data_IF_810493892804
#
_entry.id   IF_810493892804
#
_cell.length_a   1.000
_cell.length_b   1.000
_cell.length_c   1.000
_cell.angle_alpha   90.00
_cell.angle_beta   90.00
_cell.angle_gamma   90.00
#
_symmetry.space_group_name_H-M   'P 1'
#
loop_
_entity.id
_entity.type
_entity.pdbx_description
1 polymer ?
#
# COMPACT_ATOMS: atom_id res chain seq x y z
N UNK A 1 -6.93 -35.17 -8.11
CA UNK A 1 -7.81 -35.75 -6.98
C UNK A 1 -8.28 -35.40 -5.58
N UNK A 2 -9.72 -35.64 -5.57
CA UNK A 2 -10.22 -34.25 -4.16
C UNK A 2 -10.57 -33.06 -4.47
N UNK A 3 -12.02 -33.36 -5.41
CA UNK A 3 -12.72 -32.00 -4.96
C UNK A 3 -13.62 -32.03 -3.47
N UNK A 4 -13.78 -31.23 -3.09
CA UNK A 4 -14.95 -30.84 -2.19
C UNK A 4 -15.54 -29.40 -1.51
N UNK A 5 -15.28 -27.90 -2.31
CA UNK A 5 -17.10 -27.43 -2.08
C UNK A 5 -17.37 -27.47 -0.60
N UNK A 6 -17.67 -26.07 -0.02
CA UNK A 6 -18.76 -26.29 0.94
C UNK A 6 -19.11 -24.72 0.79
N UNK A 7 -20.47 -24.82 0.36
CA UNK A 7 -21.53 -23.75 0.15
C UNK A 7 -22.10 -23.78 1.40
N UNK A 8 -22.78 -22.64 2.11
CA UNK A 8 -24.04 -22.91 2.89
C UNK A 8 -24.14 -20.60 3.33
N UNK A 9 -24.77 -20.34 2.81
CA UNK A 9 -26.29 -19.88 3.09
C UNK A 9 -26.96 -19.46 4.38
N UNK A 10 -27.14 -18.25 4.69
CA UNK A 10 -28.20 -17.67 5.83
C UNK A 10 -28.98 -18.33 6.23
N UNK A 11 -29.23 -18.29 7.29
CA UNK A 11 -30.93 -18.45 7.70
C UNK A 11 -30.92 -17.98 8.86
N UNK A 12 -31.95 -16.67 8.59
CA UNK A 12 -32.62 -15.67 8.99
C UNK A 12 -33.19 -16.52 10.36
N UNK A 13 -33.42 -16.13 11.37
CA UNK A 13 -35.03 -16.57 12.51
C UNK A 13 -35.16 -15.14 13.53
N UNK A 14 -35.72 -14.20 13.61
CA UNK A 14 -36.51 -13.38 14.18
C UNK A 14 -37.74 -13.89 15.19
N UNK A 15 -37.23 -13.67 16.30
CA UNK A 15 -38.59 -13.76 17.47
C UNK A 15 -38.29 -12.99 18.77
N UNK A 16 -38.78 -11.55 18.74
CA UNK A 16 -39.38 -10.83 20.24
C UNK A 16 -38.64 -11.00 21.33
N UNK A 17 -38.50 -10.02 21.97
CA UNK A 17 -38.52 -9.26 23.43
C UNK A 17 -39.47 -10.14 24.44
N UNK A 18 -38.50 -10.45 25.77
CA UNK A 18 -39.32 -9.40 26.87
C UNK A 18 -38.03 -9.28 27.95
N UNK A 19 -38.69 -7.72 28.17
CA UNK A 19 -37.86 -7.04 29.34
C UNK A 19 -38.44 -7.82 30.50
N UNK A 20 -37.81 -7.97 31.70
CA UNK A 20 -38.04 -7.75 33.20
C UNK A 20 -36.90 -7.12 33.80
N UNK A 21 -36.64 -6.12 34.11
CA UNK A 21 -36.16 -5.28 34.80
C UNK A 21 -36.40 -6.71 36.84
N UNK A 22 -35.13 -6.35 37.22
CA UNK A 22 -35.68 -6.35 38.90
C UNK A 22 -34.17 -6.36 39.12
N UNK A 23 -33.70 -5.24 39.92
CA UNK A 23 -32.75 -4.71 40.84
C UNK A 23 -33.23 -5.65 41.84
N UNK A 24 -32.31 -6.56 42.28
CA UNK A 24 -31.52 -6.89 43.82
C UNK A 24 -29.67 -6.97 44.27
N UNK A 25 -29.96 -5.63 44.87
CA UNK A 25 -28.77 -6.20 45.98
C UNK A 25 -28.83 -7.26 47.03
N UNK A 26 -27.55 -7.77 46.82
CA UNK A 26 -27.09 -9.20 47.62
C UNK A 26 -25.86 -9.21 47.75
N UNK A 27 -25.22 -8.53 49.08
CA UNK A 27 -23.95 -9.21 49.35
C UNK A 27 -24.02 -10.73 50.16
N UNK A 28 -23.02 -11.31 49.61
CA UNK A 28 -22.94 -12.53 50.11
C UNK A 28 -21.28 -13.20 50.00
N UNK A 29 -20.66 -13.09 51.20
CA UNK A 29 -19.24 -13.60 51.02
C UNK A 29 -18.99 -14.88 50.52
N UNK A 30 -18.08 -15.12 49.31
CA UNK A 30 -17.27 -16.18 48.68
C UNK A 30 -16.29 -15.76 48.19
N UNK A 31 -14.85 -15.91 49.22
CA UNK A 31 -13.85 -16.51 48.75
C UNK A 31 -13.49 -16.59 47.40
N UNK A 32 -12.33 -15.14 47.59
CA UNK A 32 -11.36 -15.25 46.59
C UNK A 32 -9.93 -16.09 46.32
N UNK A 33 -10.48 -17.12 45.47
CA UNK A 33 -8.93 -18.19 44.99
C UNK A 33 -8.27 -17.24 44.41
N UNK A 34 -7.30 -16.59 44.74
CA UNK A 34 -6.05 -15.67 44.15
C UNK A 34 -4.89 -17.32 43.36
N UNK A 35 -5.45 -17.17 42.13
CA UNK A 35 -4.11 -17.79 41.07
C UNK A 35 -3.77 -16.96 40.86
N UNK A 36 -2.79 -16.55 41.61
CA UNK A 36 -1.29 -15.72 41.10
C UNK A 36 -0.84 -16.81 40.05
N UNK A 37 -1.24 -16.53 38.89
CA UNK A 37 -0.13 -16.94 37.83
C UNK A 37 1.42 -15.76 37.79
N UNK A 38 1.89 -16.72 38.08
CA UNK A 38 3.16 -15.78 38.44
C UNK A 38 4.02 -16.52 36.95
N UNK A 39 3.56 -15.63 35.75
CA UNK A 39 4.66 -15.67 35.08
C UNK A 39 5.73 -14.40 35.47
N UNK A 40 6.78 -15.25 35.74
CA UNK A 40 8.27 -14.31 35.21
C UNK A 40 8.65 -13.17 33.83
N UNK A 41 8.03 -12.42 33.79
CA UNK A 41 8.30 -11.93 32.97
C UNK A 41 9.76 -11.86 32.46
N UNK A 42 10.37 -12.63 31.76
CA UNK A 42 11.81 -12.61 31.33
C UNK A 42 12.24 -11.47 30.68
N UNK A 43 13.59 -10.04 31.56
CA UNK A 43 13.69 -8.87 31.38
C UNK A 43 13.89 -9.05 30.05
N UNK A 44 13.09 -7.63 29.33
CA UNK A 44 14.11 -7.81 27.84
C UNK A 44 15.21 -7.43 27.21
N UNK A 45 15.79 -7.85 26.54
CA UNK A 45 17.19 -8.13 26.39
C UNK A 45 17.33 -6.80 25.47
N UNK A 46 18.31 -5.64 25.88
CA UNK A 46 18.39 -4.83 25.03
C UNK A 46 20.39 -4.85 24.68
N UNK A 47 20.28 -4.79 22.97
CA UNK A 47 21.79 -4.63 22.65
C UNK A 47 22.13 -2.99 22.40
N UNK A 48 23.63 -2.65 22.41
CA UNK A 48 24.14 -1.52 21.78
C UNK A 48 24.23 -1.41 20.49
N UNK A 49 24.76 -0.34 19.62
CA UNK A 49 24.90 -0.33 18.32
C UNK A 49 26.24 -1.04 18.42
N UNK A 50 27.02 -0.86 18.85
CA UNK A 50 28.56 -1.73 18.77
C UNK A 50 28.18 -3.38 18.69
N UNK A 51 27.32 -3.95 19.77
CA UNK A 51 26.65 -5.02 19.15
C UNK A 51 25.94 -4.97 18.08
N UNK A 52 24.72 -4.28 17.94
CA UNK A 52 24.11 -4.05 16.56
C UNK A 52 25.29 -4.08 15.08
N UNK A 53 26.24 -3.66 15.33
CA UNK A 53 26.70 -3.31 13.85
C UNK A 53 27.67 -4.72 14.00
N UNK A 54 28.43 -5.60 15.09
CA UNK A 54 28.87 -6.79 14.81
C UNK A 54 27.48 -8.06 14.23
N UNK A 55 26.31 -7.86 14.85
CA UNK A 55 25.18 -8.55 14.90
C UNK A 55 25.28 -8.91 13.12
N UNK A 56 24.68 -7.69 12.69
CA UNK A 56 24.51 -7.32 11.14
C UNK A 56 25.60 -7.59 10.25
N UNK A 57 26.40 -8.10 10.43
CA UNK A 57 27.85 -9.53 9.54
C UNK A 57 27.60 -10.16 9.21
N UNK A 58 26.20 -10.64 9.97
CA UNK A 58 25.71 -12.26 9.77
C UNK A 58 24.65 -12.30 9.11
N UNK A 59 24.87 -13.25 7.93
CA UNK A 59 23.36 -13.71 7.41
C UNK A 59 22.57 -14.17 8.33
N UNK A 60 22.92 -14.97 9.33
CA UNK A 60 21.51 -15.57 10.30
C UNK A 60 21.33 -14.51 11.63
N UNK A 61 21.32 -13.06 10.88
CA UNK A 61 20.58 -12.38 11.81
C UNK A 61 19.80 -11.58 10.97
N UNK A 62 18.26 -11.25 11.35
CA UNK A 62 17.43 -10.64 11.17
C UNK A 62 17.04 -9.21 11.82
N UNK A 63 17.26 -8.06 11.42
CA UNK A 63 17.08 -6.31 11.54
C UNK A 63 15.88 -6.19 11.66
N UNK A 64 14.81 -6.24 12.39
CA UNK A 64 12.74 -6.10 11.95
C UNK A 64 12.54 -4.57 12.79
N UNK A 65 12.27 -3.75 12.02
CA UNK A 65 11.64 -2.53 12.26
C UNK A 65 10.41 -2.49 12.51
N UNK A 66 9.98 -2.28 13.45
CA UNK A 66 8.27 -2.49 14.27
C UNK A 66 7.38 -1.28 14.03
N UNK A 67 8.14 0.29 13.68
CA UNK A 67 7.54 1.19 13.73
C UNK A 67 6.55 1.37 11.95
N UNK A 68 5.66 2.46 11.84
CA UNK A 68 4.68 2.31 11.12
C UNK A 68 5.47 2.53 9.60
N UNK A 69 4.87 1.99 8.47
CA UNK A 69 5.53 2.33 7.04
C UNK A 69 5.91 3.40 6.92
N UNK A 70 5.14 4.00 7.09
CA UNK A 70 5.99 5.69 6.74
C UNK A 70 6.95 5.88 7.29
N UNK A 71 7.13 5.71 8.57
CA UNK A 71 8.28 5.63 9.54
C UNK A 71 9.35 5.02 9.00
N UNK A 72 9.55 3.88 8.55
CA UNK A 72 10.39 2.99 7.86
C UNK A 72 10.73 3.49 6.34
N UNK A 73 9.76 4.32 5.68
CA UNK A 73 9.77 4.81 4.18
C UNK A 73 10.62 6.00 4.29
N UNK A 74 10.42 6.80 5.31
CA UNK A 74 11.39 7.90 5.63
C UNK A 74 10.65 8.73 6.60
N UNK A 75 9.46 8.88 6.80
CA UNK A 75 8.75 9.99 7.75
C UNK A 75 9.42 10.12 9.06
N UNK A 76 9.53 10.44 9.85
CA UNK A 76 9.38 11.31 11.52
C UNK A 76 8.61 10.38 12.25
N UNK A 77 8.53 10.02 13.07
CA UNK A 77 7.13 9.71 14.47
C UNK A 77 8.25 10.47 15.71
N UNK A 78 8.77 11.06 15.67
CA UNK A 78 9.40 11.45 16.41
C UNK A 78 10.25 12.41 16.44
N UNK A 79 10.75 14.40 16.86
CA UNK A 79 11.37 14.77 16.44
C UNK A 79 12.51 14.47 16.73
N UNK A 80 13.25 13.62 17.58
CA UNK A 80 14.63 14.19 17.97
C UNK A 80 15.20 12.56 17.39
N UNK A 81 14.78 11.69 16.06
CA UNK A 81 14.73 10.41 15.64
C UNK A 81 14.59 11.27 13.94
N UNK A 82 15.73 10.57 12.99
CA UNK A 82 15.70 10.49 12.00
C UNK A 82 14.78 9.56 11.42
N UNK A 83 14.22 10.15 10.43
CA UNK A 83 12.97 9.25 9.26
C UNK A 83 13.65 8.24 8.56
N UNK A 84 13.36 6.93 8.38
CA UNK A 84 13.79 5.87 7.43
C UNK A 84 13.82 4.93 8.24
N UNK A 85 15.17 3.64 8.10
CA UNK A 85 15.10 2.48 8.31
C UNK A 85 17.16 2.78 8.61
N UNK A 86 17.45 1.67 9.33
CA UNK A 86 18.76 0.80 9.53
C UNK A 86 19.11 0.06 8.01
N UNK A 87 20.17 0.37 7.42
CA UNK A 87 20.29 -0.55 6.39
C UNK A 87 19.80 -2.26 6.52
N UNK A 88 19.59 -3.04 5.71
CA UNK A 88 19.17 -4.58 6.03
C UNK A 88 18.21 -4.38 6.63
N UNK A 89 17.39 -3.85 7.17
CA UNK A 89 16.27 -4.02 8.32
C UNK A 89 15.06 -4.40 7.16
N UNK A 90 14.76 -4.96 7.53
CA UNK A 90 12.76 -5.96 6.82
C UNK A 90 11.69 -4.93 7.92
N UNK A 91 10.95 -5.18 7.35
CA UNK A 91 9.47 -4.28 8.02
C UNK A 91 8.58 -5.25 8.69
N UNK A 92 8.50 -5.24 9.72
CA UNK A 92 7.33 -5.78 10.12
C UNK A 92 6.33 -5.01 11.46
N UNK A 93 5.28 -3.82 11.22
CA UNK A 93 5.17 -3.18 12.05
C UNK A 93 4.60 -3.68 13.12
N UNK A 94 4.53 -3.19 14.59
CA UNK A 94 3.82 -3.79 15.20
C UNK A 94 1.71 -4.05 15.71
N UNK A 95 1.56 -3.16 14.35
CA UNK A 95 0.22 -3.17 14.36
C UNK A 95 -0.33 -4.26 13.66
N UNK A 96 0.39 -5.07 13.18
CA UNK A 96 0.08 -6.59 12.20
C UNK A 96 -0.20 -7.50 13.25
N UNK A 97 0.09 -7.81 14.30
CA UNK A 97 -0.33 -8.75 15.47
C UNK A 97 -1.55 -8.35 15.60
N UNK A 98 -2.31 -7.18 15.72
CA UNK A 98 -3.91 -7.26 15.61
C UNK A 98 -4.83 -7.30 14.66
N UNK A 99 -3.99 -8.15 13.78
CA UNK A 99 -4.06 -8.33 12.03
C UNK A 99 -4.98 -9.55 11.40
N UNK A 100 -3.93 -10.41 12.39
CA UNK A 100 -3.67 -11.82 12.48
C UNK A 100 -4.96 -12.32 13.15
N UNK A 101 -5.32 -13.40 12.63
CA UNK A 101 -6.59 -13.89 13.42
C UNK A 101 -5.91 -14.89 14.63
N UNK A 102 -4.69 -15.64 14.52
CA UNK A 102 -4.17 -16.59 15.48
C UNK A 102 -2.95 -16.91 14.91
N UNK A 103 -2.11 -17.75 15.99
CA UNK A 103 0.04 -17.82 15.87
C UNK A 103 -0.57 -18.70 14.52
N UNK A 104 -0.97 -19.59 13.70
CA UNK A 104 -0.56 -20.08 12.89
C UNK A 104 -0.68 -19.08 11.44
N UNK A 105 -1.38 -17.76 11.09
CA UNK A 105 -1.17 -16.96 10.36
C UNK A 105 -0.15 -16.27 10.69
N UNK A 106 -0.07 -15.92 12.25
CA UNK A 106 0.95 -15.11 12.38
C UNK A 106 2.53 -15.79 12.16
N UNK A 107 2.42 -16.95 12.43
CA UNK A 107 3.98 -18.08 12.33
C UNK A 107 4.33 -17.88 10.54
N UNK A 108 2.84 -17.94 9.38
CA UNK A 108 3.06 -18.06 8.12
C UNK A 108 3.88 -16.53 7.63
N UNK A 109 3.20 -15.26 8.32
CA UNK A 109 3.16 -14.25 8.29
C UNK A 109 4.93 -14.13 8.61
N UNK A 110 5.62 -14.00 9.90
CA UNK A 110 7.17 -14.32 10.56
C UNK A 110 7.71 -15.00 9.22
N UNK A 111 7.03 -16.34 8.84
CA UNK A 111 8.01 -17.12 7.72
C UNK A 111 8.02 -16.27 7.02
N UNK A 112 7.64 -15.70 5.99
CA UNK A 112 7.45 -15.07 4.92
C UNK A 112 8.23 -13.95 5.01
N UNK A 113 8.60 -13.25 6.40
CA UNK A 113 9.19 -11.75 6.15
C UNK A 113 10.68 -12.38 6.95
N UNK A 114 11.18 -13.89 6.57
CA UNK A 114 12.38 -14.46 6.83
C UNK A 114 12.35 -14.60 8.36
N UNK A 115 11.79 -14.04 9.24
CA UNK A 115 11.78 -14.18 10.83
C UNK A 115 11.64 -15.91 10.93
N UNK A 116 12.33 -16.44 11.19
CA UNK A 116 12.43 -18.07 11.99
C UNK A 116 12.97 -18.36 13.09
N UNK A 117 12.89 -19.08 13.61
CA UNK A 117 13.70 -19.63 14.71
C UNK A 117 14.95 -20.40 15.18
N UNK A 118 15.40 -20.22 13.88
CA UNK A 118 17.05 -20.77 13.71
C UNK A 118 17.55 -19.28 13.85
N UNK A 119 17.32 -18.49 13.65
CA UNK A 119 17.98 -17.19 13.10
C UNK A 119 17.95 -16.38 14.71
N UNK A 120 19.21 -15.44 14.85
CA UNK A 120 19.09 -14.57 15.55
C UNK A 120 18.12 -12.96 15.02
N UNK A 121 17.22 -12.60 15.70
CA UNK A 121 16.43 -11.81 15.83
C UNK A 121 16.42 -10.60 16.18
N UNK A 122 16.82 -9.15 16.20
CA UNK A 122 16.75 -7.87 16.83
C UNK A 122 15.53 -6.99 16.13
N UNK A 123 14.41 -6.87 16.73
CA UNK A 123 13.30 -6.34 16.61
C UNK A 123 13.55 -4.63 17.38
N UNK A 124 13.41 -3.76 16.73
CA UNK A 124 13.52 -2.37 17.16
C UNK A 124 12.64 -1.40 16.79
N UNK A 125 12.77 0.01 17.51
CA UNK A 125 11.46 0.85 17.10
C UNK A 125 12.25 2.51 17.54
N UNK A 126 11.77 3.34 17.96
CA UNK A 126 13.01 4.66 18.32
C UNK A 126 12.79 4.75 19.53
N UNK A 127 12.02 3.94 20.48
CA UNK A 127 12.64 4.16 21.75
C UNK A 127 12.53 2.62 22.43
N UNK A 128 12.37 1.83 21.21
CA UNK A 128 12.38 0.39 21.75
C UNK A 128 10.81 -0.33 22.42
N UNK A 129 10.18 0.86 22.56
CA UNK A 129 8.67 0.37 23.38
C UNK A 129 7.81 -0.13 22.64
N UNK A 130 7.86 0.23 20.99
CA UNK A 130 6.59 -0.45 19.63
C UNK A 130 7.33 -1.77 19.74
N UNK A 131 8.61 -1.58 19.60
CA UNK A 131 8.93 -3.28 19.37
C UNK A 131 8.91 -4.13 20.79
N UNK A 132 8.40 -3.77 21.91
CA UNK A 132 7.97 -4.73 23.16
C UNK A 132 6.85 -5.49 22.48
N UNK A 133 6.26 -5.32 21.81
CA UNK A 133 5.31 -6.18 21.46
C UNK A 133 5.36 -7.22 20.73
N UNK A 134 6.72 -7.08 19.57
CA UNK A 134 6.91 -8.08 18.76
C UNK A 134 7.62 -9.12 19.16
N UNK A 135 8.45 -8.53 20.26
CA UNK A 135 9.71 -8.53 21.11
C UNK A 135 8.55 -9.86 21.85
N UNK A 136 7.99 -10.15 22.52
CA UNK A 136 7.55 -10.34 23.65
C UNK A 136 6.59 -11.79 22.93
N UNK A 137 5.97 -11.54 22.12
CA UNK A 137 5.00 -12.22 20.74
C UNK A 137 6.44 -13.45 20.04
N UNK A 138 7.22 -12.82 20.09
CA UNK A 138 8.18 -13.64 19.50
C UNK A 138 8.42 -14.72 20.86
N UNK A 139 9.07 -14.50 22.08
CA UNK A 139 9.45 -15.41 22.97
C UNK A 139 8.10 -15.73 23.25
N UNK A 140 6.83 -15.81 23.61
CA UNK A 140 6.11 -16.73 23.32
C UNK A 140 5.48 -17.68 22.96
N UNK A 141 6.02 -17.36 21.50
CA UNK A 141 5.96 -18.27 20.21
C UNK A 141 7.81 -19.64 20.32
N UNK A 142 8.46 -19.51 21.45
CA UNK A 142 9.56 -19.62 21.30
C UNK A 142 10.82 -19.92 20.85
N UNK A 143 10.98 -18.23 19.98
CA UNK A 143 12.57 -18.09 19.50
C UNK A 143 13.28 -17.77 21.03
N UNK A 144 14.49 -18.23 20.46
CA UNK A 144 15.27 -18.03 21.72
C UNK A 144 16.24 -17.02 21.93
N UNK A 145 16.33 -16.37 20.70
CA UNK A 145 17.64 -15.50 19.86
C UNK A 145 16.81 -13.97 19.64
N UNK A 146 16.12 -13.46 21.03
CA UNK A 146 15.67 -12.37 20.34
C UNK A 146 16.25 -11.09 21.21
N UNK A 147 16.37 -9.83 20.67
CA UNK A 147 16.87 -8.71 21.26
C UNK A 147 16.23 -7.61 21.26
N UNK A 148 16.14 -6.75 21.64
CA UNK A 148 15.45 -5.09 21.10
C UNK A 148 16.39 -3.95 20.97
N UNK A 149 16.32 -3.46 20.45
CA UNK A 149 17.15 -2.32 20.17
C UNK A 149 16.31 -0.51 19.99
N UNK A 150 17.27 0.15 20.41
CA UNK A 150 16.62 1.73 20.40
C UNK A 150 17.39 2.30 19.13
N UNK A 151 16.47 2.70 18.50
CA UNK A 151 16.61 3.20 17.02
C UNK A 151 17.22 4.78 16.98
N UNK A 152 16.90 5.68 18.21
CA UNK A 152 17.33 6.52 19.06
C UNK A 152 18.73 6.67 18.66
N UNK A 153 19.25 5.54 19.37
CA UNK A 153 20.46 4.98 19.62
C UNK A 153 21.78 4.91 18.31
N UNK A 154 21.08 4.51 17.41
CA UNK A 154 21.61 4.73 15.89
C UNK A 154 21.63 6.04 14.94
N UNK A 155 20.54 7.02 15.39
CA UNK A 155 20.14 8.18 14.66
C UNK A 155 20.96 8.83 15.45
N UNK A 156 21.25 9.13 16.50
CA UNK A 156 21.91 10.48 17.43
C UNK A 156 23.34 10.11 16.66
N UNK A 157 23.90 9.45 15.84
CA UNK A 157 25.26 9.14 15.01
C UNK A 157 24.99 9.49 13.48
N UNK A 158 25.46 10.45 13.46
CA UNK A 158 25.48 11.18 12.22
C UNK A 158 25.74 10.07 10.86
N UNK A 159 27.14 10.07 11.50
CA UNK A 159 27.89 8.86 10.61
C UNK A 159 27.59 7.47 10.78
N UNK A 160 26.37 7.33 11.12
CA UNK A 160 25.64 5.88 10.72
C UNK A 160 24.23 6.13 9.47
N UNK A 161 24.72 5.45 8.59
CA UNK A 161 23.37 5.11 7.45
C UNK A 161 22.01 5.03 7.98
N UNK A 162 21.26 5.68 7.55
CA UNK A 162 19.60 5.65 7.77
C UNK A 162 18.83 5.64 6.13
N UNK A 163 18.27 4.62 5.67
CA UNK A 163 17.96 4.72 4.33
C UNK A 163 16.68 5.54 4.32
N UNK A 164 16.50 6.66 3.21
CA UNK A 164 15.15 6.96 3.50
C UNK A 164 15.04 6.89 1.74
N UNK A 165 13.99 6.75 1.32
CA UNK A 165 13.56 6.24 -0.24
C UNK A 165 12.54 7.69 -0.79
N UNK A 166 13.65 8.25 -1.89
CA UNK A 166 13.16 9.75 -2.01
C UNK A 166 12.04 10.43 -2.41
N UNK A 167 11.01 9.45 -2.65
CA UNK A 167 9.50 9.59 -2.77
C UNK A 167 8.78 9.24 -1.41
N UNK A 168 9.50 9.27 -0.61
CA UNK A 168 8.56 8.67 0.51
C UNK A 168 7.08 9.38 0.95
N UNK A 169 7.02 10.49 0.70
CA UNK A 169 6.26 11.50 0.86
C UNK A 169 4.86 11.22 0.65
N UNK A 170 5.17 10.45 -0.88
CA UNK A 170 4.22 9.83 -1.66
C UNK A 170 2.77 9.02 -0.79
N UNK A 171 3.54 8.31 -0.05
CA UNK A 171 2.61 7.18 0.94
C UNK A 171 2.35 8.00 2.44
N UNK A 172 1.42 8.49 2.78
CA UNK A 172 1.11 9.03 3.71
C UNK A 172 0.38 8.27 4.86
N UNK A 173 0.46 8.92 5.91
CA UNK A 173 -0.05 8.29 6.72
C UNK A 173 -1.77 8.60 7.33
N UNK A 174 -2.57 7.61 8.04
CA UNK A 174 -3.99 8.40 8.93
C UNK A 174 -3.75 9.65 9.96
N UNK A 175 -2.18 9.24 10.60
CA UNK A 175 -2.11 10.60 11.61
C UNK A 175 -1.23 11.78 10.38
N UNK A 176 -0.97 11.56 9.34
CA UNK A 176 -0.49 12.82 8.19
C UNK A 176 -1.63 13.65 7.94
N UNK A 177 -2.97 12.66 7.51
CA UNK A 177 -3.72 13.29 6.92
C UNK A 177 -4.37 13.81 7.86
N UNK A 178 -4.82 13.32 9.26
CA UNK A 178 -5.46 14.10 10.56
C UNK A 178 -4.98 15.62 10.81
N UNK A 179 -3.93 15.31 10.64
CA UNK A 179 -2.79 16.35 11.49
C UNK A 179 -3.00 17.56 10.20
N UNK A 180 -3.04 17.44 8.79
CA UNK A 180 -3.50 18.12 7.66
C UNK A 180 -4.68 19.07 8.15
N UNK A 181 -5.72 18.23 8.30
CA UNK A 181 -7.04 18.21 8.66
C UNK A 181 -7.48 19.41 9.76
N UNK A 182 -6.90 19.11 10.75
CA UNK A 182 -6.74 20.10 11.91
C UNK A 182 -6.01 21.14 11.58
N UNK A 183 -5.78 21.43 10.57
CA UNK A 183 -4.74 22.77 10.54
C UNK A 183 -3.45 22.66 10.80
N UNK A 184 -2.80 21.70 11.19
CA UNK A 184 -1.24 21.72 11.20
C UNK A 184 -0.58 21.89 10.10
N UNK A 185 0.89 21.56 10.34
CA UNK A 185 1.64 21.39 9.33
C UNK A 185 2.19 20.81 9.20
N UNK A 186 1.79 19.18 8.78
CA UNK A 186 2.41 17.49 9.07
C UNK A 186 3.89 17.80 8.39
N UNK A 187 5.08 16.67 8.17
CA UNK A 187 6.19 16.72 7.72
C UNK A 187 5.83 16.75 6.02
N UNK A 188 6.75 17.54 5.73
CA UNK A 188 7.24 17.47 4.14
C UNK A 188 5.55 18.02 3.10
N UNK A 189 4.36 18.41 3.91
CA UNK A 189 3.41 19.10 3.62
C UNK A 189 3.93 20.93 2.74
N UNK A 190 3.57 21.02 1.54
CA UNK A 190 4.21 22.45 0.91
C UNK A 190 3.58 23.38 1.66
N UNK A 191 2.19 23.72 2.00
CA UNK A 191 1.14 24.46 1.81
C UNK A 191 0.22 24.65 0.83
N UNK A 192 -0.60 25.47 0.65
CA UNK A 192 -1.63 25.92 -0.69
C UNK A 192 -2.42 24.93 -0.83
N UNK A 193 -3.01 24.28 0.27
CA UNK A 193 -4.39 24.19 0.21
C UNK A 193 -4.05 22.67 0.07
N UNK A 194 -5.23 22.04 0.10
CA UNK A 194 -5.05 19.73 -0.25
C UNK A 194 -6.64 19.99 -0.86
N UNK A 195 -6.64 19.04 -1.48
CA UNK A 195 -7.58 18.44 -2.08
C UNK A 195 -7.59 16.71 -1.50
N UNK A 196 -8.48 16.35 -0.54
CA UNK A 196 -8.49 15.39 0.00
C UNK A 196 -9.85 14.44 -1.28
N UNK A 197 -9.61 13.20 -2.02
CA UNK A 197 -10.55 12.77 -2.66
C UNK A 197 -10.36 11.13 -2.49
N UNK A 198 -11.68 10.86 -1.84
CA UNK A 198 -12.48 9.46 -1.83
C UNK A 198 -12.19 8.55 -3.60
N UNK A 199 -11.45 7.85 -4.14
CA UNK A 199 -11.91 7.35 -5.59
C UNK A 199 -12.64 5.98 -5.20
N UNK A 200 -13.61 5.53 -5.76
CA UNK A 200 -14.12 4.65 -6.07
C UNK A 200 -14.74 4.71 -7.35
N UNK A 201 -15.25 3.13 -8.19
CA UNK A 201 -15.83 3.24 -9.20
C UNK A 201 -17.26 2.79 -8.91
N UNK A 202 -17.89 3.64 -9.15
CA UNK A 202 -19.28 3.82 -8.65
C UNK A 202 -19.50 3.78 -7.58
N UNK A 203 -18.53 4.54 -6.69
CA UNK A 203 -18.83 4.41 -5.17
C UNK A 203 -19.26 5.38 -4.01
N UNK A 204 -20.33 6.11 -4.66
CA UNK A 204 -21.66 6.81 -3.93
C UNK A 204 -22.02 6.63 -2.64
N UNK A 205 -22.18 5.10 -2.86
CA UNK A 205 -23.31 4.97 -1.86
C UNK A 205 -22.37 4.67 -0.73
N UNK A 206 -20.85 4.00 -1.05
CA UNK A 206 -19.97 3.79 -0.14
C UNK A 206 -19.42 5.28 0.79
N UNK A 207 -19.27 6.43 -0.01
CA UNK A 207 -18.64 7.27 0.51
C UNK A 207 -19.96 7.86 1.60
N UNK A 208 -21.42 7.55 0.99
CA UNK A 208 -22.58 8.04 2.49
C UNK A 208 -22.78 7.30 2.99
N UNK A 209 -21.78 6.02 3.42
CA UNK A 209 -21.80 5.58 4.76
C UNK A 209 -21.05 5.72 5.40
N UNK A 210 -19.97 6.43 4.79
CA UNK A 210 -18.99 7.10 5.63
C UNK A 210 -17.50 7.39 5.27
N UNK A 211 -17.11 8.46 5.08
CA UNK A 211 -15.94 9.02 4.65
C UNK A 211 -15.14 10.14 5.86
N UNK A 212 -13.43 10.01 5.37
CA UNK A 212 -12.69 10.92 5.75
C UNK A 212 -13.05 12.14 5.90
N UNK A 213 -13.39 12.93 7.19
CA UNK A 213 -13.23 14.30 7.31
C UNK A 213 -12.75 15.12 6.28
N UNK A 214 -13.70 16.18 5.43
CA UNK A 214 -13.49 16.78 4.30
C UNK A 214 -12.82 16.17 3.31
N UNK A 215 -13.21 14.65 2.88
CA UNK A 215 -13.06 13.79 1.60
C UNK A 215 -14.16 14.36 0.58
N UNK A 216 -13.93 14.88 -0.35
CA UNK A 216 -14.76 14.84 -1.44
C UNK A 216 -14.97 13.43 -2.39
N UNK A 217 -16.18 13.21 -2.61
CA UNK A 217 -16.47 11.55 -3.13
C UNK A 217 -15.86 12.09 -4.43
N UNK A 218 -15.49 11.08 -5.44
CA UNK A 218 -14.72 10.91 -6.33
C UNK A 218 -14.64 9.87 -7.58
N UNK A 219 -15.00 9.47 -8.45
CA UNK A 219 -15.46 8.56 -9.14
C UNK A 219 -14.49 8.37 -10.35
N UNK A 220 -13.77 7.15 -10.50
CA UNK A 220 -12.88 6.89 -11.15
C UNK A 220 -13.26 7.35 -12.31
N UNK A 221 -14.96 7.04 -12.98
CA UNK A 221 -15.32 7.40 -13.91
C UNK A 221 -15.14 8.65 -14.54
N UNK A 222 -14.55 10.01 -13.46
CA UNK A 222 -14.43 11.09 -13.68
C UNK A 222 -12.57 11.59 -14.43
N UNK A 223 -12.05 10.44 -14.23
CA UNK A 223 -10.79 10.24 -15.21
C UNK A 223 -10.97 9.52 -16.51
N UNK A 224 -11.13 8.32 -16.55
CA UNK A 224 -11.44 7.34 -17.60
C UNK A 224 -12.68 7.05 -17.64
N UNK A 225 -13.16 6.42 -19.23
CA UNK A 225 -14.00 5.84 -19.70
C UNK A 225 -14.17 4.84 -20.53
N UNK A 226 -15.10 4.54 -20.41
CA UNK A 226 -15.37 2.79 -21.35
C UNK A 226 -15.80 3.29 -22.39
N UNK A 227 -15.70 2.25 -23.87
CA UNK A 227 -15.49 0.69 -23.47
C UNK A 227 -13.77 0.60 -23.43
N UNK A 228 -12.86 1.91 -23.69
CA UNK A 228 -11.76 1.23 -23.58
C UNK A 228 -11.06 1.49 -22.11
N UNK A 229 -11.55 2.43 -21.36
CA UNK A 229 -11.41 2.25 -20.17
C UNK A 229 -9.61 3.27 -20.28
N UNK A 230 -9.52 3.82 -21.05
CA UNK A 230 -8.20 4.92 -21.23
C UNK A 230 -8.95 5.92 -20.45
N UNK A 231 -7.65 6.52 -20.10
CA UNK A 231 -7.91 8.15 -19.31
C UNK A 231 -8.81 9.05 -20.82
N UNK A 232 -9.61 9.89 -19.63
CA UNK A 232 -10.21 10.92 -21.09
C UNK A 232 -9.03 11.90 -21.69
N UNK A 233 -9.92 12.42 -22.75
CA UNK A 233 -9.18 13.44 -22.97
C UNK A 233 -7.87 14.72 -22.34
N UNK A 234 -7.27 15.08 -22.48
CA UNK A 234 -6.63 16.04 -21.64
C UNK A 234 -7.37 17.33 -21.31
N UNK A 235 -8.14 17.93 -22.20
CA UNK A 235 -9.48 18.79 -22.35
C UNK A 235 -10.88 18.47 -21.44
N UNK A 236 -11.18 17.33 -21.36
CA UNK A 236 -12.20 16.89 -20.46
C UNK A 236 -11.44 16.37 -18.99
N UNK A 237 -10.31 15.77 -18.90
CA UNK A 237 -9.22 15.88 -17.31
C UNK A 237 -9.63 17.31 -17.11
N UNK A 238 -9.03 18.46 -17.52
CA UNK A 238 -8.92 19.98 -17.14
C UNK A 238 -10.20 20.32 -16.90
N UNK A 239 -11.51 19.78 -17.14
CA UNK A 239 -12.65 20.41 -16.57
C UNK A 239 -12.64 19.54 -15.09
N UNK A 240 -12.07 18.21 -15.08
CA UNK A 240 -12.41 17.42 -13.83
C UNK A 240 -11.89 18.14 -12.62
N UNK A 241 -10.30 18.67 -12.81
CA UNK A 241 -9.48 19.12 -12.02
C UNK A 241 -10.47 20.61 -11.74
N UNK A 242 -10.69 21.06 -12.55
CA UNK A 242 -11.23 22.64 -12.32
C UNK A 242 -12.65 22.07 -11.78
N UNK A 243 -13.78 21.32 -11.66
CA UNK A 243 -14.49 20.86 -11.19
C UNK A 243 -14.40 20.60 -9.58
N UNK A 244 -13.47 19.95 -9.65
CA UNK A 244 -12.63 19.53 -8.37
C UNK A 244 -12.01 20.51 -7.36
N UNK A 245 -11.82 22.18 -7.98
CA UNK A 245 -10.72 22.41 -7.21
C UNK A 245 -9.19 22.48 -6.84
N UNK A 246 -8.87 21.70 -8.12
CA UNK A 246 -7.59 21.33 -8.11
C UNK A 246 -6.87 21.77 -8.75
N UNK A 247 -6.06 23.34 -8.09
CA UNK A 247 -4.75 23.47 -8.94
C UNK A 247 -3.47 22.76 -9.67
N UNK A 248 -2.21 23.21 -10.22
CA UNK A 248 -1.03 22.66 -9.96
C UNK A 248 -0.42 22.61 -8.85
N UNK A 249 -0.61 23.56 -7.74
CA UNK A 249 -0.31 24.18 -6.50
C UNK A 249 -0.77 23.46 -5.38
N UNK A 250 -1.77 22.61 -5.70
CA UNK A 250 -2.71 21.78 -4.71
C UNK A 250 -2.08 20.82 -4.22
N UNK A 251 -1.86 20.64 -2.83
CA UNK A 251 -1.82 19.43 -2.53
C UNK A 251 -3.24 18.31 -2.70
N UNK A 252 -2.98 17.04 -3.46
CA UNK A 252 -3.86 16.29 -3.47
C UNK A 252 -3.90 14.83 -2.68
N UNK A 253 -4.23 14.42 -2.51
CA UNK A 253 -4.21 13.42 -1.62
C UNK A 253 -5.56 12.41 -1.89
N UNK A 254 -5.23 10.74 -2.17
CA UNK A 254 -6.00 9.95 -2.83
C UNK A 254 -6.28 8.73 -2.33
N UNK A 255 -7.52 8.21 -2.21
CA UNK A 255 -7.60 7.66 -1.06
C UNK A 255 -9.25 6.64 -1.64
N UNK A 256 -8.94 5.21 -1.49
CA UNK A 256 -10.00 4.62 -1.81
C UNK A 256 -10.54 2.52 -1.85
N UNK A 257 -11.25 1.93 -2.48
CA UNK A 257 -10.96 0.72 -2.35
C UNK A 257 -11.54 0.33 -3.62
N UNK A 258 -11.05 -0.77 -4.15
CA UNK A 258 -9.40 -1.21 -3.56
C UNK A 258 -8.86 -0.32 -4.30
N UNK A 259 -7.23 -0.19 -3.16
CA UNK A 259 -5.92 0.67 -3.48
C UNK A 259 -5.65 1.26 -5.01
N UNK A 260 -5.51 0.24 -5.97
CA UNK A 260 -5.37 0.50 -7.57
C UNK A 260 -6.00 1.05 -8.01
N UNK A 261 -7.34 1.65 -7.62
CA UNK A 261 -7.72 3.08 -8.10
C UNK A 261 -7.88 4.43 -7.43
N UNK A 262 -7.35 4.80 -6.88
CA UNK A 262 -6.60 5.26 -5.93
C UNK A 262 -5.57 5.82 -6.72
N UNK A 263 -4.35 4.96 -6.68
CA UNK A 263 -3.27 5.01 -7.51
C UNK A 263 -3.13 5.49 -8.60
N UNK A 264 -4.05 4.97 -9.38
CA UNK A 264 -4.78 5.68 -10.70
C UNK A 264 -5.24 6.99 -10.82
N UNK A 265 -5.67 7.48 -9.53
CA UNK A 265 -6.12 9.06 -9.56
C UNK A 265 -5.04 9.76 -9.63
N UNK A 266 -4.48 9.19 -8.58
CA UNK A 266 -2.88 10.36 -8.53
C UNK A 266 -2.15 9.80 -9.87
N UNK A 267 -1.82 8.63 -10.26
CA UNK A 267 -1.06 9.11 -11.48
C UNK A 267 -1.32 10.06 -13.05
N UNK A 268 -2.51 10.33 -12.45
CA UNK A 268 -3.31 11.10 -13.41
C UNK A 268 -3.16 12.28 -12.69
N UNK A 269 -3.41 13.22 -11.68
CA UNK A 269 -3.28 13.96 -11.14
C UNK A 269 -1.44 13.98 -11.50
N UNK A 270 -0.74 13.38 -11.36
CA UNK A 270 0.71 13.71 -11.65
C UNK A 270 0.94 13.87 -12.95
N UNK A 271 0.30 13.23 -14.14
CA UNK A 271 0.12 13.22 -15.45
C UNK A 271 0.12 15.01 -15.77
N UNK A 272 -0.85 15.31 -15.17
CA UNK A 272 -1.59 16.75 -15.36
C UNK A 272 -0.46 17.82 -15.03
N UNK A 273 0.10 17.17 -13.75
CA UNK A 273 0.76 18.61 -13.43
C UNK A 273 0.51 18.35 -11.94
N UNK A 274 0.25 18.31 -10.93
CA UNK A 274 -0.37 18.70 -10.15
C UNK A 274 1.56 18.13 -9.28
N UNK A 275 1.87 19.10 -8.63
CA UNK A 275 3.10 19.16 -7.95
C UNK A 275 3.28 18.23 -7.16
N UNK A 276 2.19 18.20 -6.17
CA UNK A 276 2.40 17.14 -4.48
C UNK A 276 0.94 16.53 -4.64
N UNK A 277 0.88 15.42 -5.04
CA UNK A 277 0.28 14.41 -5.26
C UNK A 277 0.60 13.17 -4.26
N UNK A 278 -0.49 12.55 -3.29
CA UNK A 278 -0.32 11.92 -2.13
C UNK A 278 -1.43 10.37 -2.32
N UNK A 279 -0.96 9.52 -1.56
CA UNK A 279 -2.45 8.37 -1.66
C UNK A 279 -1.98 8.37 -0.26
N UNK A 280 -3.14 7.84 0.69
CA UNK A 280 -3.01 7.96 2.10
C UNK A 280 -2.70 5.60 1.85
N UNK A 281 -1.58 5.81 2.58
CA UNK A 281 -1.41 4.02 2.55
C UNK A 281 -2.01 3.41 3.79
N UNK A 282 -2.61 2.04 2.79
CA UNK A 282 -4.03 1.15 3.83
C UNK A 282 -5.15 2.22 3.55
N UNK A 283 -5.29 3.46 2.82
CA UNK A 283 -6.87 3.78 2.56
C UNK A 283 -7.67 3.95 3.63
N UNK A 284 -8.99 3.52 3.54
CA UNK A 284 -10.06 3.86 4.37
C UNK A 284 -9.52 3.10 5.67
N UNK A 285 -9.57 1.66 5.45
CA UNK A 285 -9.40 0.89 6.55
C UNK A 285 -8.37 1.26 7.86
N UNK A 286 -7.13 1.85 6.87
CA UNK A 286 -5.80 2.19 7.90
C UNK A 286 -6.83 3.66 8.73
N UNK A 287 -7.35 4.46 8.36
CA UNK A 287 -7.80 5.54 8.95
C UNK A 287 -8.69 5.04 10.01
N UNK A 288 -9.54 4.02 9.89
CA UNK A 288 -10.41 3.63 10.63
C UNK A 288 -9.32 2.68 11.72
N UNK A 289 -7.89 2.26 11.51
CA UNK A 289 -7.84 1.08 12.65
C UNK A 289 -6.50 2.46 13.54
N UNK A 290 -6.89 3.53 13.12
CA UNK A 290 -6.24 4.14 13.92
C UNK A 290 -6.84 5.08 14.42
N UNK A 291 -8.02 4.48 14.42
CA UNK A 291 -9.16 5.05 15.92
C UNK A 291 -10.46 6.22 15.30
N UNK A 292 -9.67 6.49 14.13
CA UNK A 292 -10.15 8.11 13.95
C UNK A 292 -11.57 7.78 12.79
N UNK A 293 -12.40 8.87 13.56
CA UNK A 293 -13.89 9.41 13.26
C UNK A 293 -13.83 9.47 11.63
N UNK A 294 -15.53 8.91 11.33
CA UNK A 294 -15.41 9.26 9.41
C UNK A 294 -16.88 10.37 9.92
N UNK A 295 -16.97 11.03 8.70
CA UNK A 295 -18.39 11.79 8.67
C UNK A 295 -19.08 11.20 7.70
N UNK A 296 -20.48 11.34 7.53
CA UNK A 296 -21.04 11.40 6.54
C UNK A 296 -21.98 12.19 6.15
N UNK A 297 -21.47 13.63 5.99
CA UNK A 297 -21.84 15.05 5.79
C UNK A 297 -21.36 14.89 4.27
N UNK A 298 -22.31 14.82 3.13
CA UNK A 298 -21.62 14.74 1.32
C UNK A 298 -20.78 16.36 1.24
N UNK A 299 -19.55 16.11 1.02
CA UNK A 299 -18.38 17.30 0.92
C UNK A 299 -18.80 17.65 -0.62
N UNK A 300 -18.78 19.64 -1.52
CA UNK A 300 -18.96 19.76 -2.08
C UNK A 300 -17.83 19.78 -2.79
N UNK A 301 -17.24 19.82 -3.51
CA UNK A 301 -15.88 20.30 -4.74
C UNK A 301 -16.39 21.81 -4.74
N UNK A 302 -15.35 23.06 -4.14
CA UNK A 302 -15.16 24.17 -4.37
C UNK A 302 -14.65 24.55 -5.98
N UNK A 303 -15.42 24.42 -7.32
CA UNK A 303 -14.88 24.94 -8.54
C UNK A 303 -13.51 25.80 -8.76
N UNK A 304 -12.92 25.79 -9.87
CA UNK A 304 -11.58 27.05 -10.04
C UNK A 304 -12.14 26.65 -11.32
N UNK A 305 -11.40 28.40 -11.97
CA UNK A 305 -11.57 28.88 -13.06
C UNK A 305 -10.88 28.56 -14.21
N UNK A 306 -8.82 27.96 -13.47
CA UNK A 306 -7.74 27.58 -14.25
C UNK A 306 -6.97 27.00 -13.15
N UNK A 307 -6.47 26.02 -13.91
CA UNK A 307 -5.46 25.15 -13.55
C UNK A 307 -4.32 25.54 -13.06
N UNK A 308 -3.83 26.35 -13.76
CA UNK A 308 -2.38 27.03 -13.07
C UNK A 308 -1.66 27.03 -14.10
N UNK A 309 -1.68 26.61 -14.86
CA UNK A 309 -0.11 25.71 -16.06
C UNK A 309 -1.21 24.95 -17.39
N UNK A 310 -0.59 24.95 -18.54
CA UNK A 310 -0.82 24.02 -19.73
C UNK A 310 -1.09 22.13 -19.29
N UNK A 311 -1.90 21.98 -19.42
CA UNK A 311 -2.47 20.48 -19.14
C UNK A 311 -2.04 19.76 -20.61
N UNK A 312 -1.23 18.75 -20.40
CA UNK A 312 -0.75 17.65 -19.33
C UNK A 312 0.86 18.52 -19.15
N UNK A 313 1.43 18.86 -17.78
CA UNK A 313 2.89 18.73 -17.89
C UNK A 313 3.75 17.69 -18.23
N UNK A 314 2.94 16.29 -17.62
CA UNK A 314 4.03 15.49 -17.54
C UNK A 314 3.93 13.89 -18.43
N UNK A 315 3.32 14.26 -19.79
CA UNK A 315 2.38 13.57 -20.83
C UNK A 315 3.44 12.08 -20.94
N UNK A 316 4.75 11.87 -20.70
CA UNK A 316 5.37 10.81 -20.70
C UNK A 316 5.15 9.41 -19.14
N UNK A 317 4.12 10.04 -18.52
CA UNK A 317 3.84 9.34 -17.62
C UNK A 317 3.05 8.58 -17.99
N UNK A 318 2.12 8.96 -19.22
CA UNK A 318 0.47 7.50 -19.59
C UNK A 318 0.98 7.96 -21.28
N UNK A 319 1.42 6.64 -21.79
CA UNK A 319 1.91 6.17 -23.36
C UNK A 319 1.06 5.39 -23.65
N UNK A 320 0.80 5.51 -24.96
CA UNK A 320 0.10 4.21 -25.81
C UNK A 320 0.52 3.68 -26.65
N UNK A 321 -0.06 2.41 -27.38
CA UNK A 321 1.00 1.65 -28.45
C UNK A 321 1.80 1.40 -28.77
N UNK A 322 2.01 2.81 -29.36
CA UNK A 322 3.10 3.76 -30.09
C UNK A 322 4.33 3.70 -29.64
N UNK A 323 4.00 4.37 -28.44
CA UNK A 323 5.13 4.39 -27.33
C UNK A 323 5.52 3.31 -27.00
N UNK A 324 4.45 2.13 -26.44
CA UNK A 324 5.18 0.86 -25.55
C UNK A 324 5.56 -0.13 -26.26
N UNK A 325 5.95 0.41 -28.15
CA UNK A 325 6.20 -0.73 -29.06
C UNK A 325 7.83 -0.26 -28.96
N UNK A 326 8.13 1.12 -28.88
CA UNK A 326 9.46 1.63 -28.43
C UNK A 326 9.95 0.74 -27.19
N UNK A 327 9.54 1.07 -26.26
CA UNK A 327 9.54 0.39 -24.88
C UNK A 327 10.20 -0.93 -25.02
N UNK A 328 9.74 -1.61 -26.03
CA UNK A 328 9.71 -3.14 -26.45
C UNK A 328 11.29 -3.27 -26.56
N UNK A 329 11.65 -2.58 -27.52
CA UNK A 329 12.92 -2.16 -28.19
C UNK A 329 13.51 -2.29 -27.28
N UNK A 330 13.74 -1.04 -26.60
CA UNK A 330 15.04 -0.27 -26.10
C UNK A 330 14.34 0.05 -24.38
N UNK A 331 13.33 -0.65 -23.57
CA UNK A 331 13.25 -0.90 -22.09
C UNK A 331 12.46 -2.19 -21.96
N UNK A 332 11.65 -1.48 -20.96
CA UNK A 332 10.89 -3.23 -20.33
C UNK A 332 9.50 -2.77 -19.92
N UNK A 333 9.04 -3.06 -21.01
CA UNK A 333 7.36 -3.31 -20.63
C UNK A 333 6.65 -4.44 -19.76
N UNK A 334 6.39 -3.75 -18.64
CA UNK A 334 6.40 -5.10 -17.24
C UNK A 334 4.19 -5.51 -17.22
N UNK A 335 4.27 -6.56 -17.76
CA UNK A 335 3.01 -6.66 -16.93
C UNK A 335 2.47 -7.29 -15.62
N UNK A 336 1.29 -6.08 -15.10
CA UNK A 336 1.32 -6.21 -13.68
C UNK A 336 -0.04 -7.09 -13.58
N UNK A 337 -0.50 -8.30 -13.85
CA UNK A 337 -1.14 -9.32 -14.10
C UNK A 337 -1.10 -10.51 -13.47
N UNK A 338 -2.06 -11.43 -13.36
CA UNK A 338 -2.04 -12.26 -12.52
C UNK A 338 -1.19 -13.24 -13.94
N UNK A 339 -1.00 -14.74 -12.87
CA UNK A 339 -0.20 -15.62 -13.84
C UNK A 339 -0.95 -16.63 -14.70
N UNK A 340 -2.03 -16.79 -14.33
CA UNK A 340 -3.39 -17.33 -15.15
C UNK A 340 -3.81 -16.47 -16.59
N UNK A 341 -3.85 -14.91 -16.32
CA UNK A 341 -3.51 -14.16 -17.21
C UNK A 341 -2.40 -14.06 -18.15
N UNK A 342 -1.25 -14.24 -17.64
CA UNK A 342 0.02 -13.97 -18.37
C UNK A 342 0.57 -15.18 -19.62
N UNK A 343 -0.41 -16.65 -18.97
CA UNK A 343 -0.26 -17.97 -19.89
C UNK A 343 -1.57 -18.15 -20.64
N UNK A 344 -2.54 -17.25 -20.74
CA UNK A 344 -3.84 -17.27 -21.37
C UNK A 344 -4.47 -17.72 -20.83
N UNK A 345 -4.74 -18.55 -19.93
CA UNK A 345 -5.77 -19.27 -19.71
C UNK A 345 -7.39 -18.67 -19.36
N UNK A 346 -6.76 -17.10 -18.97
CA UNK A 346 -8.30 -16.07 -18.39
C UNK A 346 -7.96 -14.50 -19.32
N UNK A 347 -8.81 -14.18 -19.98
CA UNK A 347 -8.47 -12.59 -19.85
C UNK A 347 -7.99 -11.55 -18.57
N UNK A 348 -8.68 -12.07 -17.38
CA UNK A 348 -8.97 -11.95 -16.14
C UNK A 348 -10.60 -10.80 -16.06
N UNK A 349 -11.12 -10.70 -17.08
CA UNK A 349 -12.38 -9.41 -17.50
C UNK A 349 -13.36 -10.06 -18.01
N UNK A 350 -14.43 -10.06 -17.43
CA UNK A 350 -16.09 -10.28 -17.99
C UNK A 350 -16.04 -10.04 -18.70
N UNK A 351 -15.62 -8.50 -19.48
CA UNK A 351 -16.35 -7.57 -20.37
C UNK A 351 -15.42 -7.69 -22.00
N UNK A 352 -14.83 -8.88 -21.94
CA UNK A 352 -13.39 -9.19 -22.87
C UNK A 352 -13.19 -10.45 -22.58
N UNK A 353 -12.79 -11.63 -23.92
CA UNK A 353 -12.45 -12.79 -23.51
C UNK A 353 -11.05 -12.98 -24.13
N UNK A 354 -10.20 -12.03 -25.18
CA UNK A 354 -8.96 -11.95 -25.68
C UNK A 354 -7.68 -13.04 -24.90
N UNK A 355 -7.16 -13.80 -24.69
CA UNK A 355 -6.14 -14.30 -23.58
C UNK A 355 -4.67 -14.09 -23.94
N UNK A 356 -3.88 -13.65 -23.28
CA UNK A 356 -2.22 -14.05 -23.60
C UNK A 356 -1.70 -13.22 -23.10
N UNK A 357 0.11 -12.89 -23.67
CA UNK A 357 0.03 -11.95 -23.13
C UNK A 357 0.79 -10.90 -24.21
N UNK A 358 1.35 -9.52 -24.09
CA UNK A 358 2.19 -8.97 -25.05
C UNK A 358 3.20 -9.44 -24.77
N UNK A 359 3.95 -9.66 -26.48
CA UNK A 359 5.25 -10.59 -26.84
C UNK A 359 6.57 -9.82 -26.24
N UNK A 360 7.39 -10.03 -25.54
CA UNK A 360 8.17 -8.87 -24.80
C UNK A 360 7.97 -8.81 -23.64
N UNK A 361 6.67 -8.62 -22.66
CA UNK A 361 6.72 -8.41 -21.27
C UNK A 361 7.23 -9.22 -20.78
N UNK A 362 7.95 -8.46 -19.59
CA UNK A 362 8.53 -9.05 -18.31
C UNK A 362 6.81 -9.03 -17.29
N UNK A 363 7.12 -10.38 -16.77
CA UNK A 363 6.03 -10.74 -15.59
C UNK A 363 5.90 -9.94 -14.38
N UNK A 364 5.16 -9.13 -14.02
CA UNK A 364 5.63 -9.22 -12.44
C UNK A 364 3.55 -9.24 -11.90
N UNK A 365 3.72 -10.37 -11.35
CA UNK A 365 2.71 -10.79 -10.72
C UNK A 365 1.77 -10.04 -9.38
N UNK A 366 0.74 -9.56 -10.20
CA UNK A 366 0.10 -8.65 -9.21
C UNK A 366 -0.39 -9.66 -8.03
N UNK A 367 -0.77 -10.42 -8.24
CA UNK A 367 -1.20 -11.81 -7.32
C UNK A 367 -2.34 -12.81 -7.98
N UNK A 368 -3.47 -12.93 -7.22
CA UNK A 368 -4.08 -14.21 -7.69
C UNK A 368 -5.04 -14.03 -8.81
N UNK A 369 -6.18 -13.05 -8.76
CA UNK A 369 -7.41 -12.30 -9.30
C UNK A 369 -7.50 -10.91 -10.29
N UNK A 370 -7.65 -10.78 -10.93
CA UNK A 370 -7.38 -9.40 -11.85
C UNK A 370 -8.24 -8.06 -10.92
N UNK A 371 -8.56 -8.67 -9.62
CA UNK A 371 -9.01 -7.28 -8.84
C UNK A 371 -8.05 -7.54 -7.41
N UNK A 372 -6.93 -7.88 -7.08
CA UNK A 372 -6.16 -8.39 -6.46
C UNK A 372 -4.32 -7.89 -6.43
N UNK A 373 -3.66 -7.44 -5.65
CA UNK A 373 -2.38 -6.69 -5.52
C UNK A 373 -1.59 -7.27 -4.70
N UNK A 374 -2.25 -8.46 -4.35
CA UNK A 374 -1.34 -9.52 -2.97
C UNK A 374 -0.02 -9.60 -2.97
N UNK A 375 0.89 -9.35 -3.83
CA UNK A 375 2.04 -9.12 -3.99
C UNK A 375 2.90 -7.78 -3.87
N UNK A 376 2.00 -6.85 -4.06
CA UNK A 376 2.22 -5.26 -3.77
C UNK A 376 1.56 -4.37 -2.43
N UNK A 377 0.77 -5.27 -1.83
CA UNK A 377 0.28 -4.87 -0.55
C UNK A 377 0.44 -6.31 0.73
N UNK A 378 0.60 -5.27 1.78
CA UNK A 378 0.73 -5.88 3.11
C UNK A 378 -0.51 -6.28 3.72
N UNK A 379 -0.22 -6.67 4.78
CA UNK A 379 -2.14 -8.00 5.71
C UNK A 379 -2.88 -6.73 6.05
N UNK A 380 -2.64 -5.65 5.82
CA UNK A 380 -3.50 -4.34 6.42
C UNK A 380 -4.32 -3.65 4.78
N UNK A 381 -3.33 -3.89 4.21
CA UNK A 381 -3.81 -3.27 2.87
C UNK A 381 -3.31 -1.88 2.60
N UNK A 382 -1.78 -2.24 3.10
CA UNK A 382 -0.93 -1.08 3.07
C UNK A 382 0.01 -1.30 1.90
N UNK A 383 0.74 -0.60 0.98
CA UNK A 383 1.96 -1.17 -0.42
C UNK A 383 2.74 -2.14 0.60
N UNK A 384 2.93 -2.99 0.02
CA UNK A 384 4.02 -4.00 -0.13
C UNK A 384 5.37 -2.96 0.41
N UNK A 385 5.95 -3.96 1.49
CA UNK A 385 7.22 -2.80 2.20
C UNK A 385 8.24 -2.21 0.35
N UNK A 386 8.47 -1.01 0.42
CA UNK A 386 9.37 -0.40 -0.18
C UNK A 386 10.56 -1.48 -0.91
N UNK A 387 11.22 -1.73 0.52
CA UNK A 387 12.21 -2.94 0.42
C UNK A 387 12.30 -3.99 -0.45
N UNK A 388 11.30 -4.78 0.04
CA UNK A 388 10.60 -6.00 -1.05
C UNK A 388 10.40 -5.62 -2.21
N UNK A 389 9.13 -4.17 -2.56
CA UNK A 389 9.21 -4.11 -3.47
C UNK A 389 10.43 -3.93 -5.04
N UNK A 390 11.36 -3.33 -4.04
CA UNK A 390 12.89 -3.16 -4.46
C UNK A 390 13.87 -4.25 -5.09
N UNK A 391 13.61 -4.98 -4.08
CA UNK A 391 14.42 -6.44 -4.75
C UNK A 391 13.76 -7.64 -5.31
N UNK A 392 12.41 -7.42 -5.01
CA UNK A 392 11.36 -8.14 -6.26
C UNK A 392 11.37 -7.72 -7.58
N UNK A 393 11.48 -6.11 -7.89
CA UNK A 393 12.27 -5.63 -8.94
C UNK A 393 13.31 -6.43 -9.65
N UNK A 394 14.02 -6.37 -8.84
CA UNK A 394 15.60 -6.76 -9.08
C UNK A 394 15.63 -8.11 -9.76
N UNK A 395 14.92 -8.53 -8.83
CA UNK A 395 14.70 -10.19 -9.32
C UNK A 395 14.18 -11.00 -10.38
N UNK A 396 12.86 -9.63 -10.96
CA UNK A 396 12.59 -9.57 -12.29
C UNK A 396 13.55 -8.98 -12.97
N UNK A 397 14.76 -8.50 -13.04
CA UNK A 397 15.74 -7.73 -13.88
C UNK A 397 15.08 -6.30 -14.45
N UNK A 398 14.51 -5.51 -13.50
CA UNK A 398 13.98 -4.23 -13.38
C UNK A 398 15.20 -3.45 -12.57
N UNK A 399 15.48 -2.22 -12.85
CA UNK A 399 16.03 -1.41 -12.16
C UNK A 399 15.88 0.33 -12.51
N UNK A 400 16.56 1.16 -11.80
CA UNK A 400 15.78 2.50 -11.45
C UNK A 400 16.35 3.55 -12.78
N UNK A 401 17.39 2.78 -13.04
CA UNK A 401 18.24 3.29 -14.72
C UNK A 401 17.22 3.20 -15.95
N UNK A 402 16.47 1.99 -15.83
CA UNK A 402 15.68 1.54 -16.77
C UNK A 402 14.17 2.59 -17.85
N UNK A 403 14.54 2.49 -18.94
CA UNK A 403 13.18 3.07 -19.42
C UNK A 403 12.12 1.92 -18.80
N UNK A 404 10.90 1.67 -18.01
CA UNK A 404 10.25 0.95 -17.39
C UNK A 404 8.61 1.51 -17.60
N UNK A 405 8.13 0.67 -18.76
CA UNK A 405 6.44 0.86 -18.68
C UNK A 405 5.72 -0.12 -17.91
N UNK A 406 4.70 0.23 -17.03
CA UNK A 406 3.74 -0.84 -15.88
C UNK A 406 2.90 -1.07 -17.29
N UNK A 407 1.94 -1.84 -17.03
CA UNK A 407 0.73 -2.36 -17.97
C UNK A 407 -0.43 -3.60 -16.82
N UNK A 408 -1.34 -3.22 -16.90
CA UNK A 408 -1.92 -4.50 -16.96
C UNK A 408 -3.35 -4.62 -17.83
N UNK A 409 -4.72 -4.67 -17.71
CA UNK A 409 -5.87 -4.52 -18.85
C UNK A 409 -5.77 -3.42 -19.08
N UNK A 410 -6.34 -2.49 -17.90
CA UNK A 410 -6.93 -1.13 -18.29
C UNK A 410 -6.03 0.06 -17.16
N UNK A 411 -4.84 -0.35 -16.87
CA UNK A 411 -3.90 0.20 -16.21
C UNK A 411 -4.11 0.47 -14.69
N UNK A 412 -5.18 0.20 -14.07
CA UNK A 412 -5.00 0.19 -12.56
C UNK A 412 -4.28 -0.73 -11.39
N UNK A 413 -3.84 -1.64 -12.17
CA UNK A 413 -2.82 -2.39 -11.03
C UNK A 413 -1.25 -2.42 -11.23
N UNK A 414 -1.39 -1.58 -12.17
CA UNK A 414 0.21 -0.79 -13.10
C UNK A 414 0.07 0.32 -12.73
N UNK A 415 -0.62 1.27 -12.01
CA UNK A 415 -1.04 2.43 -11.45
C UNK A 415 0.07 2.41 -10.12
N UNK A 416 -0.66 0.83 -9.32
CA UNK A 416 0.08 0.99 -7.96
C UNK A 416 1.29 0.52 -8.12
N UNK A 417 1.94 -0.35 -8.74
CA UNK A 417 3.19 -0.48 -9.44
C UNK A 417 4.03 0.83 -9.55
N UNK A 418 3.53 1.68 -10.05
CA UNK A 418 3.82 2.98 -10.52
C UNK A 418 4.04 3.99 -9.69
N UNK A 419 3.47 3.63 -8.93
CA UNK A 419 3.83 4.24 -7.71
C UNK A 419 4.69 3.91 -6.62
N UNK A 420 4.28 2.07 -6.73
CA UNK A 420 6.05 2.08 -5.76
C UNK A 420 7.06 2.07 -6.40
N UNK A 421 7.45 2.26 -7.55
CA UNK A 421 8.39 2.73 -8.32
C UNK A 421 9.13 4.48 -8.58
N UNK A 422 7.84 5.11 -8.23
CA UNK A 422 7.88 6.59 -8.09
C UNK A 422 8.29 6.59 -6.99
N UNK A 423 8.05 6.04 -5.46
CA UNK A 423 8.53 6.17 -4.20
C UNK A 423 10.00 5.93 -4.33
N UNK A 424 10.86 4.94 -5.02
CA UNK A 424 12.05 4.18 -4.87
C UNK A 424 12.70 5.27 -6.00
N UNK A 425 11.99 6.54 -6.05
CA UNK A 425 12.46 7.87 -6.57
C UNK A 425 13.19 7.07 -8.89
N UNK A 426 12.33 6.25 -9.11
CA UNK A 426 12.49 6.03 -10.55
C UNK A 426 12.14 7.26 -11.27
N UNK A 427 12.77 7.39 -12.26
CA UNK A 427 12.79 8.53 -13.00
C UNK A 427 11.78 8.51 -14.34
N UNK A 428 12.48 7.51 -15.22
CA UNK A 428 12.35 6.83 -16.60
C UNK A 428 10.76 6.08 -16.29
N UNK A 429 9.48 6.26 -15.95
CA UNK A 429 8.71 5.26 -15.59
C UNK A 429 7.19 5.56 -16.26
N UNK A 430 6.78 4.74 -17.00
CA UNK A 430 5.32 5.24 -16.95
C UNK A 430 3.85 3.89 -17.10
N UNK A 431 2.94 4.38 -17.45
CA UNK A 431 1.78 3.49 -17.35
C UNK A 431 1.33 3.39 -19.03
N UNK A 432 1.71 2.12 -19.82
CA UNK A 432 1.11 1.97 -20.52
C UNK A 432 -0.51 1.51 -20.61
N UNK A 433 -1.52 2.69 -20.94
CA UNK A 433 -3.00 2.59 -20.94
C UNK A 433 -4.07 1.98 -21.36
N UNK A 434 -3.69 1.78 -22.94
CA UNK A 434 -3.77 0.91 -23.62
C UNK A 434 -3.76 -0.51 -23.35
N UNK A 435 -2.94 -1.06 -22.58
CA UNK A 435 -3.01 -2.64 -21.67
C UNK A 435 -2.92 -3.40 -22.63
N UNK A 436 -3.07 -4.86 -21.97
CA UNK A 436 -3.58 -5.74 -22.85
C UNK A 436 -5.10 -5.87 -23.39
N UNK A 437 -5.87 -5.36 -22.95
CA UNK A 437 -7.49 -4.90 -23.43
C UNK A 437 -7.45 -4.21 -25.19
N UNK A 438 -6.55 -3.42 -25.18
CA UNK A 438 -6.38 -2.35 -26.42
C UNK A 438 -5.34 -3.12 -27.57
N UNK A 439 -4.16 -3.55 -26.85
CA UNK A 439 -3.45 -4.49 -27.58
C UNK A 439 -4.11 -5.56 -28.18
N UNK A 440 -4.71 -6.34 -27.88
CA UNK A 440 -5.45 -7.43 -28.24
C UNK A 440 -6.29 -7.40 -29.05
N UNK A 441 -6.84 -6.54 -29.41
CA UNK A 441 -7.56 -6.37 -30.53
C UNK A 441 -6.98 -6.36 -31.87
N UNK A 442 -5.94 -5.82 -32.14
CA UNK A 442 -5.16 -6.12 -33.18
C UNK A 442 -3.87 -6.92 -33.39
N UNK A 443 -4.27 -8.21 -33.28
CA UNK A 443 -2.77 -8.82 -32.75
C UNK A 443 -2.03 -9.39 -33.96
N UNK A 444 -2.44 -8.71 -35.36
CA UNK A 444 -1.85 -8.83 -36.41
C UNK A 444 -0.65 -8.07 -36.81
N UNK A 445 -0.79 -6.33 -35.87
CA UNK A 445 0.19 -5.58 -35.79
C UNK A 445 0.73 -5.42 -34.05
N UNK A 446 0.06 -6.13 -33.14
CA UNK A 446 0.86 -6.23 -31.65
C UNK A 446 1.11 -7.81 -31.49
N UNK A 447 2.09 -8.04 -31.59
CA UNK A 447 1.99 -9.90 -31.33
C UNK A 447 1.64 -10.23 -29.78
N UNK A 448 1.16 -11.17 -29.72
CA UNK A 448 1.20 -11.84 -28.58
C UNK A 448 1.27 -13.24 -28.14
N UNK A 449 1.85 -13.56 -27.07
CA UNK A 449 2.16 -15.08 -26.35
C UNK A 449 1.02 -15.92 -25.94
N UNK A 450 1.13 -17.33 -25.47
CA UNK A 450 0.07 -17.82 -24.90
C UNK A 450 0.91 -18.88 -24.44
N UNK A 451 0.29 -19.29 -23.14
CA UNK A 451 0.78 -20.60 -22.44
C UNK A 451 2.47 -20.46 -21.80
N UNK A 452 3.54 -21.57 -21.20
CA UNK A 452 4.08 -21.42 -20.15
C UNK A 452 4.95 -20.86 -20.74
N UNK A 453 5.84 -19.61 -20.22
CA UNK A 453 7.24 -19.37 -20.86
C UNK A 453 8.43 -20.32 -21.45
N UNK A 454 8.67 -20.48 -22.85
CA UNK A 454 9.91 -21.50 -22.84
C UNK A 454 11.23 -20.50 -22.31
N UNK A 455 11.61 -20.98 -21.24
CA UNK A 455 12.65 -20.25 -20.83
C UNK A 455 14.22 -20.41 -21.72
#
# INVERSE_FOLDING_TARGET
MFQTKFKNKFIVLATLLLIVSSIFIGCSDKSEVTETTNTESKEMVYIDTSALKEKLQSEATVLVDTRSDEAFNGFKENEDVRGGHIPGAIQFPATWLNKVKDDSELNNLLEEKGITKEKEIIVYSDYGKVSESLYNKLVSLGYEKVSNYKFLDWSKDESNEVIQYENYQVLVSPKWVKDLIDGKNPETYPGGGYALLESNYNGLDIYKEGHIPTALQFDTNEIEKGPEWNVKTDAELEEVVKKFGITKDTTVIVYGTPSMGAERVALVMMYLGVEDVRVLNGGKQAWLDAGLELETTMNEPKAIADFGAKIPQNPDLIINIPEAKEVLKDGKLVSVRTWDEYIGKTSGYSYFDRKGRIKGAIWANSGNTSQDMANFEDIDGTHRSIAEVENYYKEIGLNKNDKTSFYCGTGWRASLTFIDAHVLGWKNISVFDDGWFQWSLDPDNNPIEIGNPQN
#
